data_IF_186799123348
#
_entry.id   IF_186799123348
#
_cell.length_a   1.000
_cell.length_b   1.000
_cell.length_c   1.000
_cell.angle_alpha   90.00
_cell.angle_beta   90.00
_cell.angle_gamma   90.00
#
_symmetry.space_group_name_H-M   'P 1'
#
loop_
_entity.id
_entity.type
_entity.pdbx_description
1 polymer ?
#
# COMPACT_ATOMS: atom_id res chain seq x y z
N UNK A 1 15.04 17.32 77.69
CA UNK A 1 14.13 15.84 78.39
C UNK A 1 14.26 14.67 76.28
N UNK A 2 14.95 14.08 76.55
CA UNK A 2 14.53 12.60 76.15
C UNK A 2 13.52 12.74 74.66
N UNK A 3 14.07 12.36 73.98
CA UNK A 3 14.57 10.75 72.67
C UNK A 3 13.32 9.87 73.02
N UNK A 4 13.64 9.03 71.67
CA UNK A 4 13.03 7.86 71.19
C UNK A 4 11.90 7.41 71.15
N UNK A 5 11.75 6.36 69.84
CA UNK A 5 11.83 5.87 69.08
C UNK A 5 10.90 6.19 67.66
N UNK A 6 10.93 5.40 66.36
CA UNK A 6 11.25 4.93 66.08
C UNK A 6 11.43 4.32 64.30
N UNK A 7 12.26 3.40 63.66
CA UNK A 7 12.80 3.14 62.16
C UNK A 7 11.62 1.86 62.10
N UNK A 8 11.54 2.31 60.26
CA UNK A 8 11.10 1.18 59.66
C UNK A 8 10.41 2.26 57.98
N UNK A 9 10.88 2.56 57.25
CA UNK A 9 10.93 1.09 55.81
C UNK A 9 11.63 2.00 54.71
N UNK A 10 12.85 2.11 54.99
CA UNK A 10 13.94 2.31 53.52
C UNK A 10 14.22 0.53 53.18
N UNK A 11 13.19 0.13 51.91
CA UNK A 11 13.74 -1.36 51.54
C UNK A 11 12.50 -1.51 50.14
N UNK A 12 12.06 -0.25 49.58
CA UNK A 12 11.57 -0.33 48.13
C UNK A 12 12.13 0.04 47.19
N UNK A 13 12.98 0.63 47.40
CA UNK A 13 13.82 1.44 46.32
C UNK A 13 15.07 0.37 45.69
N UNK A 14 15.10 -0.89 45.82
CA UNK A 14 16.59 -1.56 46.17
C UNK A 14 16.03 -2.93 44.97
N UNK A 15 15.02 -2.96 44.70
CA UNK A 15 14.92 -4.52 43.46
C UNK A 15 14.07 -3.47 42.11
N UNK A 16 14.57 -2.58 41.62
CA UNK A 16 14.12 -2.46 39.92
C UNK A 16 15.73 -2.12 39.41
N UNK A 17 16.66 -2.21 40.28
CA UNK A 17 18.26 -1.83 39.15
C UNK A 17 18.36 -3.17 38.98
N UNK A 18 17.73 -4.42 39.10
CA UNK A 18 18.13 -5.73 37.94
C UNK A 18 17.59 -6.08 36.86
N UNK A 19 16.97 -4.94 36.14
CA UNK A 19 16.64 -5.10 34.34
C UNK A 19 17.54 -4.87 33.75
N UNK A 20 18.20 -5.93 33.29
CA UNK A 20 18.86 -5.77 32.16
C UNK A 20 19.21 -4.95 31.09
N UNK A 21 20.31 -3.85 31.68
CA UNK A 21 20.95 -3.20 30.34
C UNK A 21 20.81 -3.62 29.20
N UNK A 22 20.27 -4.11 28.36
CA UNK A 22 20.07 -4.29 26.87
C UNK A 22 21.24 -3.92 26.46
N UNK A 23 22.33 -3.12 26.35
CA UNK A 23 22.64 -2.73 25.72
C UNK A 23 22.49 -2.51 24.24
N UNK A 24 21.99 -1.18 23.65
CA UNK A 24 21.41 -1.31 22.38
C UNK A 24 22.47 -1.35 21.41
N UNK A 25 22.70 -2.56 20.21
CA UNK A 25 23.57 -3.08 19.22
C UNK A 25 24.18 -1.83 18.73
N UNK A 26 25.50 -1.66 18.68
CA UNK A 26 26.52 -0.93 17.71
C UNK A 26 26.25 -0.80 16.21
N UNK A 27 26.18 0.28 15.48
CA UNK A 27 25.86 0.34 14.12
C UNK A 27 26.78 -0.64 13.88
N UNK A 28 27.59 -1.13 13.85
CA UNK A 28 28.57 -2.22 13.48
C UNK A 28 28.43 -3.34 13.44
N UNK A 29 27.40 -3.69 14.95
CA UNK A 29 26.87 -4.99 15.18
C UNK A 29 25.37 -4.88 14.25
N UNK A 30 24.34 -3.69 13.64
CA UNK A 30 23.62 -3.94 13.33
C UNK A 30 23.81 -3.59 11.78
N UNK A 31 24.86 -3.32 11.27
CA UNK A 31 25.17 -3.75 9.74
C UNK A 31 25.89 -4.93 9.48
N UNK A 32 26.49 -5.61 10.42
CA UNK A 32 27.15 -7.00 10.62
C UNK A 32 26.00 -7.92 10.20
N UNK A 33 25.14 -7.68 10.89
CA UNK A 33 23.69 -8.44 10.94
C UNK A 33 22.88 -8.37 9.58
N UNK A 34 22.70 -7.12 9.02
CA UNK A 34 22.23 -7.14 7.92
C UNK A 34 23.13 -7.40 6.74
N UNK A 35 24.21 -7.65 6.42
CA UNK A 35 24.89 -7.99 6.07
C UNK A 35 25.10 -9.67 5.58
N UNK A 36 24.76 -10.33 6.78
CA UNK A 36 24.52 -11.70 7.11
C UNK A 36 23.03 -12.08 6.45
N UNK A 37 21.99 -10.75 6.64
CA UNK A 37 20.77 -11.23 5.83
C UNK A 37 20.76 -11.07 4.56
N UNK A 38 21.77 -10.87 3.72
CA UNK A 38 21.84 -11.35 2.05
C UNK A 38 21.81 -9.66 1.83
N UNK A 39 22.70 -8.56 2.47
CA UNK A 39 23.11 -7.22 1.70
C UNK A 39 24.19 -7.56 0.59
N UNK A 40 23.81 -8.50 -0.18
CA UNK A 40 25.09 -8.85 -0.99
C UNK A 40 23.91 -8.55 -2.62
N UNK A 41 24.71 -7.15 -3.10
CA UNK A 41 23.96 -6.30 -3.56
C UNK A 41 24.05 -6.45 -5.30
N UNK A 42 24.46 -7.76 -5.32
CA UNK A 42 24.72 -8.24 -6.82
C UNK A 42 24.27 -9.52 -7.48
N UNK A 43 22.66 -8.71 -8.17
CA UNK A 43 22.18 -10.04 -8.70
C UNK A 43 23.36 -11.31 -9.98
N UNK A 44 23.54 -11.89 -9.04
CA UNK A 44 24.37 -12.96 -10.35
C UNK A 44 23.92 -13.31 -11.19
N UNK A 45 24.31 -13.06 -12.19
CA UNK A 45 23.34 -13.52 -13.99
C UNK A 45 23.72 -15.29 -14.52
N UNK A 46 24.80 -15.40 -13.89
CA UNK A 46 25.52 -16.80 -13.78
C UNK A 46 24.19 -18.14 -13.20
N UNK A 47 23.84 -17.51 -12.01
CA UNK A 47 23.11 -17.96 -11.42
C UNK A 47 21.19 -18.51 -11.81
N UNK A 48 20.88 -17.80 -12.86
CA UNK A 48 19.58 -17.84 -13.57
C UNK A 48 18.43 -16.78 -12.83
N UNK A 49 18.29 -17.16 -11.52
CA UNK A 49 17.19 -16.45 -10.94
C UNK A 49 18.40 -16.42 -9.58
N UNK A 50 18.06 -15.24 -9.18
CA UNK A 50 17.81 -14.74 -7.56
C UNK A 50 17.15 -15.22 -6.49
N UNK A 51 17.09 -15.98 -6.01
CA UNK A 51 15.66 -15.83 -5.10
C UNK A 51 15.97 -15.41 -3.58
N UNK A 52 15.50 -14.44 -2.83
CA UNK A 52 15.75 -13.32 -1.81
C UNK A 52 14.02 -13.98 -0.88
N UNK A 53 13.88 -13.88 0.60
CA UNK A 53 13.01 -13.97 1.02
C UNK A 53 12.95 -12.98 2.42
N UNK A 54 11.98 -12.52 2.40
CA UNK A 54 11.58 -10.83 2.98
C UNK A 54 10.37 -11.35 3.97
N UNK A 55 10.66 -11.59 5.36
CA UNK A 55 9.75 -12.09 6.69
C UNK A 55 10.11 -10.33 7.23
N UNK A 56 8.51 -9.79 7.60
CA UNK A 56 8.51 -9.15 8.42
C UNK A 56 7.39 -8.74 9.28
N UNK A 57 7.01 -8.10 10.47
CA UNK A 57 5.89 -7.65 10.99
C UNK A 57 5.42 -6.54 10.20
N UNK A 58 4.68 -6.22 10.28
CA UNK A 58 3.31 -5.18 10.20
C UNK A 58 2.10 -4.78 10.62
N UNK A 59 1.74 -3.70 10.59
CA UNK A 59 0.68 -2.90 11.49
C UNK A 59 -0.09 -2.12 11.11
N UNK A 60 -1.27 -2.44 10.48
CA UNK A 60 -2.37 -1.49 9.47
C UNK A 60 -3.47 -1.23 10.75
N UNK A 61 -4.27 0.27 11.21
CA UNK A 61 -5.74 -0.10 11.20
C UNK A 61 -6.48 -1.14 11.05
N UNK A 62 -6.40 -1.15 9.84
CA UNK A 62 -7.43 -2.69 9.09
C UNK A 62 -7.10 -4.00 9.71
N UNK A 63 -5.72 -4.25 9.50
CA UNK A 63 -5.08 -5.72 9.68
C UNK A 63 -5.02 -5.98 11.04
N UNK A 64 -4.62 -4.57 11.94
CA UNK A 64 -3.90 -4.73 13.29
C UNK A 64 -2.29 -5.71 12.87
N UNK A 65 -1.61 -6.18 13.99
CA UNK A 65 -0.64 -6.23 13.92
C UNK A 65 -0.25 -8.03 13.30
N UNK A 66 0.03 -7.84 12.56
CA UNK A 66 0.30 -9.46 11.22
C UNK A 66 2.05 -9.51 11.00
N UNK A 67 2.20 -10.97 10.53
CA UNK A 67 3.92 -10.93 9.58
C UNK A 67 3.26 -11.42 8.27
N UNK A 68 4.01 -10.77 7.35
CA UNK A 68 4.05 -11.13 6.26
C UNK A 68 5.71 -11.85 5.96
N UNK A 69 5.31 -12.59 4.60
CA UNK A 69 6.75 -13.00 3.84
C UNK A 69 6.31 -13.09 2.55
N UNK A 70 7.64 -12.77 1.97
CA UNK A 70 7.92 -12.41 0.41
C UNK A 70 8.61 -13.01 -0.13
N UNK A 71 8.26 -13.82 -1.19
CA UNK A 71 9.78 -14.97 -1.53
C UNK A 71 9.67 -13.76 -2.73
N UNK A 72 11.27 -13.32 -3.21
CA UNK A 72 10.95 -12.77 -4.54
C UNK A 72 12.29 -13.28 -5.23
N UNK A 73 11.77 -13.54 -6.29
CA UNK A 73 13.06 -13.93 -7.56
C UNK A 73 13.24 -12.95 -8.47
N UNK A 74 14.19 -12.96 -8.57
CA UNK A 74 15.12 -11.77 -9.84
C UNK A 74 15.85 -12.79 -10.89
N UNK A 75 15.12 -12.05 -11.60
CA UNK A 75 15.63 -12.89 -13.29
C UNK A 75 15.91 -11.85 -14.47
N UNK A 76 16.44 -12.57 -15.49
CA UNK A 76 16.81 -12.05 -16.75
C UNK A 76 16.23 -12.84 -17.76
N UNK A 77 15.16 -12.61 -18.82
CA UNK A 77 14.68 -13.35 -19.77
C UNK A 77 15.31 -13.54 -20.76
N UNK A 78 16.40 -12.54 -21.20
CA UNK A 78 17.73 -12.49 -21.78
C UNK A 78 18.81 -12.01 -21.30
N UNK A 79 19.84 -12.55 -20.77
CA UNK A 79 21.51 -12.70 -19.82
C UNK A 79 22.31 -11.48 -21.12
N UNK A 80 22.21 -11.31 -22.40
CA UNK A 80 22.80 -10.10 -23.04
C UNK A 80 21.79 -9.01 -22.93
N UNK A 81 20.88 -8.78 -22.86
CA UNK A 81 19.87 -7.49 -22.82
C UNK A 81 20.79 -6.80 -21.58
N UNK A 82 21.26 -5.57 -21.76
CA UNK A 82 22.05 -4.93 -20.57
C UNK A 82 21.29 -3.40 -20.42
N UNK A 83 19.91 -3.37 -21.20
CA UNK A 83 19.57 -2.26 -21.04
C UNK A 83 18.11 -1.85 -20.43
N UNK A 84 17.11 -3.15 -20.16
CA UNK A 84 16.22 -3.98 -19.37
C UNK A 84 16.26 -3.71 -18.01
N UNK A 85 15.50 -3.23 -17.40
CA UNK A 85 15.85 -3.68 -16.03
C UNK A 85 15.39 -5.22 -15.63
N UNK A 86 15.85 -5.83 -14.66
CA UNK A 86 16.18 -7.13 -13.48
C UNK A 86 14.58 -7.10 -13.18
N UNK A 87 14.19 -8.35 -13.95
CA UNK A 87 12.68 -8.80 -14.01
C UNK A 87 12.18 -9.31 -12.35
N UNK A 88 11.72 -9.21 -12.07
CA UNK A 88 11.00 -9.72 -10.52
C UNK A 88 9.70 -10.82 -10.81
N UNK A 89 9.93 -11.82 -9.88
CA UNK A 89 8.60 -12.69 -9.89
C UNK A 89 8.50 -12.76 -8.63
N UNK A 90 7.59 -11.76 -7.55
CA UNK A 90 7.51 -11.87 -6.05
C UNK A 90 6.14 -13.00 -6.11
N UNK A 91 6.46 -13.76 -5.11
CA UNK A 91 4.90 -14.82 -3.92
C UNK A 91 4.96 -14.38 -2.47
N UNK A 92 3.98 -13.28 -2.33
CA UNK A 92 3.87 -13.18 -0.79
C UNK A 92 2.86 -13.80 0.21
N UNK A 93 3.01 -13.63 1.20
CA UNK A 93 1.94 -13.81 2.23
C UNK A 93 1.68 -13.76 3.43
N UNK A 94 0.32 -13.44 4.10
CA UNK A 94 0.46 -12.60 5.45
C UNK A 94 -0.63 -13.60 5.64
N UNK A 95 -0.40 -12.99 7.73
CA UNK A 95 -1.88 -13.56 8.32
C UNK A 95 -1.56 -12.12 9.62
N UNK A 96 -2.38 -12.11 9.71
CA UNK A 96 -2.82 -10.88 11.25
C UNK A 96 -3.54 -11.20 12.19
N UNK A 97 -3.52 -10.62 13.14
CA UNK A 97 -4.16 -10.46 14.91
C UNK A 97 -5.40 -10.49 14.78
N UNK A 98 -6.01 -9.44 13.79
CA UNK A 98 -7.40 -9.98 13.33
C UNK A 98 -8.14 -11.25 12.58
N UNK A 99 -7.18 -12.24 11.91
CA UNK A 99 -7.66 -12.99 11.80
C UNK A 99 -7.62 -12.98 10.07
N UNK A 100 -7.10 -12.08 9.80
CA UNK A 100 -6.84 -11.65 8.22
C UNK A 100 -6.01 -12.35 7.67
N UNK A 101 -5.83 -12.96 6.53
CA UNK A 101 -4.71 -13.88 5.39
C UNK A 101 -4.76 -13.65 4.16
N UNK A 102 -4.14 -13.64 3.60
CA UNK A 102 -3.49 -13.04 2.19
C UNK A 102 -2.39 -13.82 1.59
N UNK A 103 -2.21 -13.90 0.16
CA UNK A 103 -1.38 -14.58 -0.73
C UNK A 103 -1.55 -13.52 -1.93
N UNK A 104 -0.15 -12.77 -1.87
CA UNK A 104 -0.35 -11.94 -3.71
C UNK A 104 0.74 -12.16 -4.67
N UNK A 105 1.10 -12.74 -5.61
CA UNK A 105 1.66 -12.65 -6.96
C UNK A 105 1.95 -11.83 -7.61
N UNK A 106 3.15 -10.97 -7.71
CA UNK A 106 3.35 -10.02 -8.98
C UNK A 106 4.77 -10.43 -9.61
N UNK A 107 4.45 -10.03 -11.30
CA UNK A 107 5.47 -10.73 -11.99
C UNK A 107 5.55 -9.33 -12.84
N UNK A 108 6.74 -8.59 -12.89
CA UNK A 108 7.42 -7.79 -13.72
C UNK A 108 8.18 -7.92 -14.64
N UNK A 109 8.12 -8.50 -15.85
CA UNK A 109 8.69 -8.73 -16.55
C UNK A 109 9.92 -8.05 -17.93
N UNK A 110 10.76 -7.54 -18.17
CA UNK A 110 10.98 -6.84 -19.04
C UNK A 110 11.86 -7.34 -20.54
N UNK A 111 11.55 -7.16 -21.40
CA UNK A 111 12.61 -7.96 -22.48
C UNK A 111 12.49 -7.10 -23.60
N UNK A 112 13.36 -7.37 -24.55
CA UNK A 112 13.68 -6.82 -25.85
C UNK A 112 14.33 -5.80 -25.57
N UNK A 113 15.13 -5.28 -24.51
CA UNK A 113 15.81 -3.95 -24.46
C UNK A 113 15.15 -3.01 -24.20
N UNK A 114 14.05 -3.95 -22.91
CA UNK A 114 12.67 -2.41 -22.21
C UNK A 114 11.98 -2.01 -23.59
N UNK A 115 11.70 -2.91 -24.68
CA UNK A 115 10.83 -2.38 -25.56
C UNK A 115 9.46 -3.34 -25.18
N UNK A 116 9.33 -4.19 -24.69
CA UNK A 116 8.17 -4.75 -24.00
C UNK A 116 8.37 -5.47 -22.90
N UNK A 117 7.01 -4.97 -21.69
CA UNK A 117 6.96 -5.69 -20.64
C UNK A 117 5.87 -6.38 -20.26
N UNK A 118 6.07 -7.28 -19.39
CA UNK A 118 4.06 -8.20 -18.96
C UNK A 118 4.11 -7.76 -17.54
N UNK A 119 3.42 -7.62 -17.31
CA UNK A 119 2.82 -7.45 -15.59
C UNK A 119 1.65 -7.87 -15.27
N UNK A 120 2.40 -9.12 -14.03
CA UNK A 120 0.66 -9.27 -13.99
C UNK A 120 0.78 -9.41 -12.26
N UNK A 121 -0.25 -9.04 -11.62
CA UNK A 121 -0.38 -8.80 -10.04
C UNK A 121 -1.74 -10.04 -10.38
N UNK A 122 -1.64 -10.14 -8.80
CA UNK A 122 -2.83 -11.21 -8.56
C UNK A 122 -2.84 -11.18 -7.07
N UNK A 123 -4.17 -11.57 -6.32
CA UNK A 123 -4.02 -11.67 -5.15
C UNK A 123 -5.29 -12.40 -4.50
N UNK A 124 -5.30 -13.01 -3.78
CA UNK A 124 -6.46 -13.75 -2.87
C UNK A 124 -6.17 -13.63 -1.29
N UNK A 125 -7.29 -12.94 -0.55
CA UNK A 125 -7.38 -12.99 0.67
C UNK A 125 -8.53 -13.46 1.01
N UNK A 126 -8.75 -12.91 2.77
CA UNK A 126 -9.49 -13.36 3.41
C UNK A 126 -9.54 -12.47 4.56
N UNK A 127 -10.57 -11.54 4.97
CA UNK A 127 -9.77 -10.23 5.09
C UNK A 127 -11.23 -9.45 6.22
N UNK A 128 -11.27 -9.83 7.65
CA UNK A 128 -12.45 -9.17 8.35
C UNK A 128 -12.46 -7.98 7.93
N UNK A 129 -13.50 -7.00 7.80
CA UNK A 129 -13.68 -5.85 7.42
C UNK A 129 -15.08 -5.20 7.52
N UNK A 130 -15.02 -3.64 7.36
CA UNK A 130 -16.16 -2.82 7.69
C UNK A 130 -16.66 -2.07 6.65
N UNK A 131 -17.97 -2.38 6.60
CA UNK A 131 -18.66 -1.46 5.13
C UNK A 131 -19.37 -0.60 6.17
N UNK A 132 -19.28 0.93 5.27
CA UNK A 132 -19.85 1.88 5.75
C UNK A 132 -21.08 2.57 5.24
N UNK A 133 -21.06 1.99 3.73
CA UNK A 133 -21.79 2.52 2.50
C UNK A 133 -21.30 3.45 1.84
N UNK A 134 -22.02 3.66 0.64
CA UNK A 134 -21.75 4.72 -0.14
C UNK A 134 -21.84 6.24 0.12
N UNK A 135 -20.84 7.35 -0.33
CA UNK A 135 -20.87 8.70 -0.18
C UNK A 135 -20.31 8.82 1.07
N UNK A 136 -19.99 10.42 1.36
CA UNK A 136 -19.40 10.81 2.34
C UNK A 136 -20.24 10.57 3.97
N UNK A 137 -21.46 11.08 3.69
CA UNK A 137 -22.22 10.97 4.91
C UNK A 137 -21.94 9.29 5.55
N UNK A 138 -22.61 8.51 4.59
CA UNK A 138 -21.83 6.62 4.95
C UNK A 138 -20.97 6.96 6.09
N UNK A 139 -19.32 7.19 5.53
CA UNK A 139 -18.08 6.89 5.86
C UNK A 139 -18.36 7.97 7.26
N UNK A 140 -19.09 9.31 7.44
CA UNK A 140 -18.70 10.48 8.60
C UNK A 140 -19.26 9.54 9.47
N UNK A 141 -20.48 8.56 9.62
CA UNK A 141 -21.41 7.87 10.43
C UNK A 141 -20.52 6.59 11.11
N UNK A 142 -19.38 6.55 12.00
CA UNK A 142 -18.70 5.45 12.42
C UNK A 142 -19.94 4.62 13.00
N UNK A 143 -20.96 4.60 13.84
CA UNK A 143 -21.86 4.03 14.54
C UNK A 143 -22.92 3.26 13.61
N UNK A 144 -22.56 3.20 12.59
CA UNK A 144 -23.13 2.74 11.44
C UNK A 144 -22.86 1.61 10.37
N UNK A 145 -21.77 0.92 10.47
CA UNK A 145 -20.71 0.01 9.75
C UNK A 145 -21.29 -1.15 10.22
N UNK A 146 -21.12 -2.04 8.96
CA UNK A 146 -21.42 -3.53 8.81
C UNK A 146 -19.99 -4.20 9.06
N UNK A 147 -19.95 -5.29 9.83
CA UNK A 147 -18.57 -6.16 9.87
C UNK A 147 -19.22 -6.82 8.99
N UNK A 148 -17.76 -7.83 8.14
CA UNK A 148 -18.01 -8.60 7.63
C UNK A 148 -16.59 -9.34 6.94
N UNK A 149 -16.42 -10.35 6.47
CA UNK A 149 -14.98 -10.65 6.00
C UNK A 149 -15.57 -10.99 4.52
N UNK A 150 -14.32 -9.82 4.03
CA UNK A 150 -14.01 -10.08 2.36
C UNK A 150 -13.16 -11.15 2.06
N UNK A 151 -13.61 -11.60 1.18
CA UNK A 151 -13.21 -12.91 0.28
C UNK A 151 -12.89 -12.44 -1.18
N UNK A 152 -11.00 -12.19 -1.28
CA UNK A 152 -11.58 -11.23 -2.50
C UNK A 152 -10.44 -12.14 -3.64
N UNK A 153 -10.41 -12.10 -4.55
CA UNK A 153 -9.81 -12.69 -5.83
C UNK A 153 -9.22 -11.89 -6.50
N UNK A 154 -8.17 -11.24 -6.98
CA UNK A 154 -7.77 -10.28 -7.81
C UNK A 154 -7.05 -10.86 -9.11
N UNK A 155 -6.80 -10.72 -10.17
CA UNK A 155 -6.48 -10.75 -11.36
C UNK A 155 -5.94 -9.85 -12.15
N UNK A 156 -4.08 -9.37 -12.47
CA UNK A 156 -4.24 -8.14 -14.04
C UNK A 156 -3.34 -8.48 -14.45
N UNK A 157 -3.21 -9.06 -15.75
CA UNK A 157 -2.31 -9.20 -16.52
C UNK A 157 -2.26 -7.86 -17.34
N UNK A 158 -0.85 -7.58 -17.69
CA UNK A 158 -0.89 -6.50 -18.54
C UNK A 158 -0.05 -6.40 -19.49
N UNK A 159 0.31 -6.22 -20.54
CA UNK A 159 1.10 -6.14 -21.70
C UNK A 159 1.57 -5.13 -22.17
N UNK A 160 3.18 -4.26 -21.85
CA UNK A 160 3.20 -3.06 -22.33
C UNK A 160 3.81 -3.18 -23.88
N UNK A 161 3.86 -2.10 -24.68
CA UNK A 161 4.81 -1.76 -25.52
C UNK A 161 5.99 -0.66 -25.11
N UNK A 162 6.74 -0.54 -25.54
CA UNK A 162 7.31 1.14 -25.66
C UNK A 162 7.17 1.50 -26.69
N UNK A 163 6.00 2.81 -26.98
CA UNK A 163 6.04 4.34 -27.94
C UNK A 163 7.21 4.65 -27.99
N UNK A 164 7.85 5.37 -27.28
CA UNK A 164 8.85 6.37 -27.14
C UNK A 164 9.58 6.05 -25.80
N UNK A 165 10.87 6.97 -25.49
CA UNK A 165 11.45 6.67 -24.09
C UNK A 165 10.42 7.06 -22.74
N UNK A 166 10.78 5.82 -21.95
CA UNK A 166 9.86 6.58 -21.05
C UNK A 166 8.11 5.86 -20.74
N UNK A 167 7.62 6.55 -21.94
CA UNK A 167 6.43 5.79 -22.42
C UNK A 167 6.05 4.32 -22.99
N UNK A 168 5.27 3.97 -22.43
CA UNK A 168 4.42 2.81 -22.84
C UNK A 168 2.92 2.19 -22.91
N UNK A 169 2.66 1.98 -23.61
CA UNK A 169 1.29 1.32 -23.88
C UNK A 169 0.69 0.12 -23.91
N UNK A 170 0.06 -0.26 -22.80
CA UNK A 170 -0.22 -1.31 -21.95
C UNK A 170 -1.83 -1.68 -23.00
N UNK A 171 -2.05 -3.13 -23.21
CA UNK A 171 -3.19 -3.72 -22.87
C UNK A 171 -3.17 -4.58 -22.20
N UNK A 172 -4.69 -5.10 -21.35
CA UNK A 172 -4.43 -6.14 -20.36
C UNK A 172 -6.22 -6.59 -20.36
N UNK A 173 -6.49 -7.31 -18.96
CA UNK A 173 -7.42 -7.63 -18.41
C UNK A 173 -7.20 -7.32 -17.24
N UNK A 174 -8.67 -7.37 -16.28
CA UNK A 174 -9.00 -7.05 -15.05
C UNK A 174 -10.04 -7.98 -14.69
N UNK A 175 -9.85 -8.83 -13.32
CA UNK A 175 -10.49 -9.60 -13.11
C UNK A 175 -10.92 -9.50 -11.38
N UNK A 176 -11.80 -9.00 -11.20
CA UNK A 176 -11.97 -9.10 -9.23
C UNK A 176 -12.90 -9.60 -8.95
N UNK A 177 -13.16 -10.58 -7.90
CA UNK A 177 -14.22 -11.33 -7.33
C UNK A 177 -14.31 -11.54 -6.24
N UNK A 178 -15.39 -10.55 -5.42
CA UNK A 178 -15.71 -10.55 -3.96
C UNK A 178 -16.99 -11.13 -3.20
N UNK A 179 -16.42 -11.82 -2.37
CA UNK A 179 -17.78 -12.67 -1.46
C UNK A 179 -17.66 -11.89 -0.17
N UNK A 180 -18.67 -11.28 0.25
CA UNK A 180 -19.00 -10.72 1.40
C UNK A 180 -19.52 -12.03 2.71
N UNK A 181 -18.67 -12.15 3.11
CA UNK A 181 -19.05 -13.60 4.25
C UNK A 181 -19.21 -13.21 5.57
N UNK A 182 -19.53 -14.15 6.61
CA UNK A 182 -19.65 -13.98 7.61
C UNK A 182 -20.19 -12.14 8.34
N UNK A 183 -21.21 -12.06 7.79
CA UNK A 183 -21.63 -11.01 7.83
C UNK A 183 -22.58 -11.22 9.30
N UNK A 184 -21.90 -9.67 10.11
CA UNK A 184 -22.53 -9.63 11.03
C UNK A 184 -24.49 -9.75 10.86
N UNK A 185 -25.15 -10.26 10.73
CA UNK A 185 -26.87 -10.04 11.22
C UNK A 185 -27.30 -9.16 12.17
N UNK A 186 -26.82 -8.47 12.85
CA UNK A 186 -27.26 -7.58 14.01
C UNK A 186 -27.30 -6.14 13.22
N UNK A 187 -25.96 -5.99 12.22
CA UNK A 187 -25.83 -4.76 11.70
C UNK A 187 -26.76 -4.67 10.66
N UNK A 188 -27.51 -3.51 10.28
CA UNK A 188 -28.30 -3.32 9.35
C UNK A 188 -28.21 -3.29 7.59
N UNK A 189 -29.06 -4.64 7.13
CA UNK A 189 -27.97 -5.40 6.11
C UNK A 189 -28.11 -4.12 4.39
N UNK A 190 -26.38 -3.45 5.19
CA UNK A 190 -25.95 -2.69 4.19
C UNK A 190 -25.29 -3.34 2.70
N UNK A 191 -25.00 -4.54 2.92
CA UNK A 191 -24.40 -4.93 1.90
C UNK A 191 -25.15 -6.27 1.08
N UNK A 192 -26.15 -7.21 1.75
CA UNK A 192 -27.11 -7.70 1.21
C UNK A 192 -28.41 -6.79 0.63
N UNK A 193 -28.41 -5.22 1.12
CA UNK A 193 -29.38 -4.18 0.13
C UNK A 193 -28.80 -3.87 -1.19
N UNK A 194 -27.83 -4.13 -1.35
CA UNK A 194 -27.40 -3.91 -2.25
C UNK A 194 -28.12 -4.38 -3.73
N UNK A 195 -27.58 -3.85 -5.19
CA UNK A 195 -28.20 -4.06 -6.17
C UNK A 195 -27.55 -6.08 -6.41
N UNK A 196 -25.96 -5.71 -6.08
CA UNK A 196 -25.00 -7.25 -6.41
C UNK A 196 -25.26 -8.00 -5.34
N UNK A 197 -25.73 -7.77 -4.11
CA UNK A 197 -25.78 -8.23 -2.61
C UNK A 197 -23.98 -9.17 -2.09
N UNK A 198 -24.18 -9.78 -1.62
CA UNK A 198 -23.13 -10.54 -1.32
C UNK A 198 -21.92 -10.82 -2.28
N UNK A 199 -22.00 -10.82 -3.26
CA UNK A 199 -21.27 -11.44 -4.21
C UNK A 199 -21.00 -10.76 -5.17
N UNK A 200 -19.83 -10.29 -5.98
CA UNK A 200 -19.77 -9.45 -6.95
C UNK A 200 -18.37 -10.28 -7.77
N UNK A 201 -18.84 -10.27 -9.27
CA UNK A 201 -17.87 -10.41 -10.19
C UNK A 201 -17.51 -9.50 -11.47
N UNK A 202 -16.44 -8.78 -11.16
CA UNK A 202 -16.31 -7.48 -11.93
C UNK A 202 -15.07 -8.37 -13.15
N UNK A 203 -15.39 -8.51 -14.40
CA UNK A 203 -14.42 -8.91 -15.23
C UNK A 203 -14.50 -7.67 -16.48
N UNK A 204 -13.34 -7.60 -17.08
CA UNK A 204 -12.99 -6.68 -17.85
C UNK A 204 -11.94 -6.71 -18.93
N UNK A 205 -12.12 -5.69 -19.64
CA UNK A 205 -10.49 -5.47 -20.70
C UNK A 205 -9.78 -4.05 -20.57
N UNK A 206 -8.84 -4.29 -20.63
CA UNK A 206 -7.96 -2.96 -19.68
C UNK A 206 -6.85 -2.37 -20.70
N UNK A 207 -6.86 -0.81 -20.95
CA UNK A 207 -6.02 -0.18 -21.38
C UNK A 207 -5.07 0.53 -20.69
N UNK A 208 -3.82 0.78 -20.52
CA UNK A 208 -3.16 1.78 -20.28
C UNK A 208 -1.77 2.05 -20.30
N UNK A 209 -2.00 3.73 -20.60
CA UNK A 209 -0.59 4.60 -21.09
C UNK A 209 0.14 5.05 -19.54
N UNK A 210 1.83 4.35 -19.44
CA UNK A 210 2.66 4.74 -18.42
C UNK A 210 3.63 5.93 -18.84
N UNK A 211 4.15 6.67 -18.18
CA UNK A 211 5.07 7.33 -18.07
C UNK A 211 6.53 7.01 -16.57
N UNK A 212 7.20 5.97 -17.42
CA UNK A 212 8.27 6.15 -16.27
C UNK A 212 9.36 6.37 -16.28
N UNK A 213 9.92 7.52 -15.01
CA UNK A 213 11.32 7.94 -15.33
C UNK A 213 12.01 8.42 -14.03
N UNK A 214 11.83 7.36 -12.96
CA UNK A 214 12.34 7.34 -11.66
C UNK A 214 13.51 6.73 -11.62
N UNK A 215 14.38 7.37 -10.96
CA UNK A 215 15.72 7.21 -10.82
C UNK A 215 16.32 5.71 -10.30
N UNK A 216 14.90 5.02 -8.68
CA UNK A 216 14.94 4.01 -8.20
C UNK A 216 13.43 3.81 -7.72
N UNK A 217 12.58 2.90 -8.53
CA UNK A 217 11.14 2.95 -8.09
C UNK A 217 10.73 2.52 -6.50
N UNK A 218 11.80 2.03 -5.84
CA UNK A 218 11.73 1.79 -4.55
C UNK A 218 11.39 2.77 -3.58
N UNK A 219 12.04 3.56 -3.42
CA UNK A 219 12.67 4.96 -3.10
C UNK A 219 13.21 6.20 -3.71
N UNK A 220 12.36 6.94 -4.97
CA UNK A 220 12.71 7.75 -6.04
C UNK A 220 13.47 8.92 -5.43
N UNK A 221 14.32 9.56 -5.71
CA UNK A 221 14.40 11.29 -5.52
C UNK A 221 14.49 11.93 -6.75
N UNK A 222 14.37 11.45 -7.76
CA UNK A 222 14.10 12.01 -9.23
C UNK A 222 13.53 11.48 -10.04
N UNK A 223 13.08 12.27 -11.00
CA UNK A 223 11.68 11.73 -11.91
C UNK A 223 10.02 12.04 -11.64
N UNK A 224 9.71 10.94 -12.07
CA UNK A 224 8.38 11.44 -12.45
C UNK A 224 7.60 9.87 -12.74
N UNK A 225 6.32 9.85 -11.99
CA UNK A 225 5.73 8.15 -12.94
C UNK A 225 4.13 8.78 -13.13
N UNK A 226 3.62 8.73 -14.18
CA UNK A 226 2.29 8.94 -14.32
C UNK A 226 1.73 7.06 -15.42
N UNK A 227 0.41 7.29 -14.56
CA UNK A 227 -0.65 5.68 -15.68
C UNK A 227 -1.50 6.84 -15.68
N UNK A 228 -2.10 6.09 -16.71
CA UNK A 228 -4.12 6.49 -17.21
C UNK A 228 -4.27 5.45 -17.84
N UNK A 229 -5.08 4.17 -16.85
CA UNK A 229 -5.75 2.88 -17.05
C UNK A 229 -7.15 3.25 -17.28
N UNK A 230 -7.57 2.32 -18.20
CA UNK A 230 -9.10 2.32 -18.38
C UNK A 230 -9.25 0.91 -18.61
N UNK A 231 -10.67 0.79 -17.51
CA UNK A 231 -11.09 -0.71 -18.21
C UNK A 231 -12.55 -0.53 -18.30
N UNK A 232 -12.87 -1.41 -18.94
CA UNK A 232 -14.23 -1.65 -19.31
C UNK A 232 -14.99 -3.42 -19.06
N UNK A 233 -15.90 -3.43 -17.83
CA UNK A 233 -15.97 -4.47 -17.14
C UNK A 233 -17.66 -4.52 -17.98
N UNK A 234 -18.01 -5.88 -18.60
CA UNK A 234 -18.84 -6.35 -19.38
C UNK A 234 -19.71 -7.67 -19.31
N UNK A 235 -20.96 -7.64 -19.19
CA UNK A 235 -21.33 -9.08 -19.15
C UNK A 235 -20.82 -10.19 -20.36
N UNK A 236 -20.69 -9.23 -21.45
CA UNK A 236 -20.25 -10.42 -22.58
C UNK A 236 -18.76 -11.00 -22.50
N UNK A 237 -18.29 -10.79 -21.19
CA UNK A 237 -17.05 -11.01 -21.01
C UNK A 237 -17.50 -11.70 -19.62
N UNK A 238 -18.35 -12.14 -19.09
CA UNK A 238 -18.12 -13.17 -17.73
C UNK A 238 -18.66 -11.93 -16.79
N UNK A 239 -18.81 -10.44 -16.51
CA UNK A 239 -18.93 -9.55 -15.33
C UNK A 239 -20.48 -9.57 -14.79
N UNK A 240 -20.85 -10.03 -13.69
CA UNK A 240 -22.34 -9.66 -13.28
C UNK A 240 -22.63 -8.13 -13.49
N UNK A 241 -22.22 -7.22 -13.93
CA UNK A 241 -22.73 -5.93 -13.86
C UNK A 241 -21.87 -5.35 -15.22
N UNK A 242 -22.51 -4.05 -16.21
CA UNK A 242 -21.40 -3.32 -16.84
C UNK A 242 -21.35 -1.67 -16.62
N UNK A 243 -19.96 -1.22 -16.15
CA UNK A 243 -19.47 -0.21 -15.73
C UNK A 243 -17.83 0.15 -16.49
N UNK A 244 -17.18 1.54 -16.68
CA UNK A 244 -16.54 1.79 -16.74
C UNK A 244 -15.42 2.48 -15.58
N UNK A 245 -14.14 1.61 -15.71
CA UNK A 245 -13.38 2.60 -14.89
C UNK A 245 -12.14 3.30 -15.28
N UNK A 246 -11.51 4.23 -14.62
CA UNK A 246 -10.52 5.31 -15.24
C UNK A 246 -9.26 5.27 -13.94
N UNK A 247 -8.65 4.97 -13.72
CA UNK A 247 -7.71 5.15 -12.87
C UNK A 247 -6.24 6.05 -13.31
N UNK A 248 -6.31 7.15 -12.28
CA UNK A 248 -5.17 8.05 -12.51
C UNK A 248 -4.46 7.86 -11.84
N UNK A 249 -2.80 8.33 -11.77
CA UNK A 249 -2.15 8.58 -11.30
C UNK A 249 -0.74 9.05 -11.61
N UNK A 250 -0.64 9.74 -10.51
CA UNK A 250 1.06 11.03 -10.34
C UNK A 250 1.63 11.24 -9.69
N UNK A 251 2.90 10.93 -9.54
CA UNK A 251 3.70 11.34 -8.87
C UNK A 251 4.78 11.94 -9.18
N UNK A 252 6.01 12.85 -8.73
CA UNK A 252 7.29 13.70 -8.93
C UNK A 252 8.13 13.75 -8.00
N UNK A 253 9.34 13.24 -7.79
CA UNK A 253 10.43 13.47 -6.77
C UNK A 253 11.18 14.48 -7.28
N UNK A 254 11.41 15.71 -6.50
CA UNK A 254 12.85 16.44 -6.48
C UNK A 254 13.90 16.72 -5.56
N UNK A 255 15.09 15.89 -5.37
CA UNK A 255 15.93 16.14 -4.52
C UNK A 255 16.50 17.49 -4.40
N UNK A 256 16.01 18.21 -3.44
CA UNK A 256 16.43 19.37 -3.11
C UNK A 256 18.02 19.47 -2.44
N UNK A 257 18.45 18.42 -1.86
CA UNK A 257 20.22 18.19 -1.92
C UNK A 257 20.13 16.79 -1.31
N UNK A 258 21.55 16.33 -1.21
CA UNK A 258 21.71 14.49 -0.71
C UNK A 258 20.73 14.04 0.13
N UNK A 259 20.23 14.86 1.11
CA UNK A 259 19.78 14.42 2.59
C UNK A 259 17.93 14.56 2.05
N UNK A 260 17.84 15.58 1.11
CA UNK A 260 16.33 15.90 1.13
C UNK A 260 15.69 15.92 0.04
N UNK A 261 14.36 15.30 -0.20
CA UNK A 261 13.38 14.96 -1.37
C UNK A 261 12.08 15.72 -0.79
N UNK A 262 11.65 16.59 -1.47
CA UNK A 262 10.18 16.77 -2.05
C UNK A 262 9.68 15.93 -2.85
N UNK A 263 8.66 15.34 -2.23
CA UNK A 263 7.59 14.21 -3.19
C UNK A 263 6.30 14.79 -3.32
N UNK A 264 5.94 14.64 -4.62
CA UNK A 264 4.46 15.11 -4.53
C UNK A 264 3.80 13.70 -5.39
N UNK A 265 2.34 13.47 -4.95
CA UNK A 265 1.30 12.69 -5.50
C UNK A 265 -0.17 12.98 -6.09
N UNK A 266 -0.53 12.51 -7.32
CA UNK A 266 -2.10 13.06 -7.30
C UNK A 266 -2.61 11.97 -7.65
N UNK A 267 -4.08 10.95 -7.06
CA UNK A 267 -4.20 9.97 -7.18
C UNK A 267 -5.52 9.89 -7.90
N UNK A 268 -6.15 9.79 -9.09
CA UNK A 268 -7.87 9.75 -9.02
C UNK A 268 -8.73 8.12 -10.15
N UNK A 269 -9.87 7.71 -9.23
CA UNK A 269 -10.16 7.10 -9.57
C UNK A 269 -11.78 6.88 -9.78
N UNK A 270 -12.26 6.82 -11.33
CA UNK A 270 -13.14 7.41 -11.80
C UNK A 270 -14.32 6.34 -11.96
N UNK A 271 -15.61 6.05 -11.53
CA UNK A 271 -16.46 4.95 -12.47
C UNK A 271 -17.77 5.51 -13.10
N UNK A 272 -18.29 4.55 -13.90
CA UNK A 272 -19.55 4.96 -14.34
C UNK A 272 -20.53 3.85 -14.76
N UNK A 273 -21.64 3.94 -15.03
CA UNK A 273 -22.44 2.73 -14.98
C UNK A 273 -22.64 2.34 -13.59
N UNK A 274 -23.13 0.73 -13.55
CA UNK A 274 -23.41 0.05 -13.07
C UNK A 274 -22.74 -1.11 -12.00
N UNK A 275 -21.62 0.15 -10.90
CA UNK A 275 -20.80 -0.18 -10.20
C UNK A 275 -21.13 -0.78 -9.20
N UNK A 276 -20.55 -2.16 -9.00
CA UNK A 276 -20.75 -2.77 -7.69
C UNK A 276 -19.93 -1.99 -6.40
N UNK A 277 -20.94 -2.45 -5.52
CA UNK A 277 -20.50 -1.75 -4.20
C UNK A 277 -18.73 -2.24 -3.42
N UNK A 278 -18.26 -3.13 -4.08
CA UNK A 278 -16.70 -3.61 -3.59
C UNK A 278 -15.69 -2.67 -4.86
N UNK A 279 -16.34 -2.19 -5.72
CA UNK A 279 -15.87 -1.33 -7.14
C UNK A 279 -16.31 0.07 -6.67
N UNK A 280 -15.87 0.58 -5.77
CA UNK A 280 -16.66 1.67 -5.89
C UNK A 280 -15.14 2.09 -5.20
N UNK A 281 -14.57 3.23 -6.00
CA UNK A 281 -13.12 4.45 -5.35
C UNK A 281 -13.12 4.66 -4.00
N UNK A 282 -12.18 4.25 -3.72
CA UNK A 282 -11.84 4.28 -2.28
C UNK A 282 -11.25 5.50 -1.53
N UNK A 283 -11.30 6.36 -0.52
CA UNK A 283 -10.01 7.02 0.23
C UNK A 283 -9.42 6.21 1.17
N UNK A 284 -8.59 6.49 1.79
CA UNK A 284 -7.87 5.96 2.76
C UNK A 284 -7.39 5.14 2.66
N UNK A 285 -5.55 4.58 2.24
CA UNK A 285 -5.22 3.01 2.22
C UNK A 285 -3.69 3.31 3.20
N UNK A 286 -2.82 2.56 3.24
CA UNK A 286 -1.79 2.59 3.62
C UNK A 286 -0.53 3.29 2.75
N UNK A 287 -0.81 3.46 1.45
CA UNK A 287 0.10 4.36 0.46
C UNK A 287 -0.28 6.07 0.34
N UNK A 288 -1.54 5.95 0.39
CA UNK A 288 -2.01 7.39 0.23
C UNK A 288 -3.50 7.75 1.21
N UNK A 289 -3.67 8.97 1.62
CA UNK A 289 -4.53 9.55 2.74
C UNK A 289 -4.33 8.72 3.98
N UNK A 290 -3.44 8.48 4.28
CA UNK A 290 -3.11 7.86 5.95
C UNK A 290 -3.24 8.79 7.23
N UNK A 291 -3.80 7.87 7.87
CA UNK A 291 -5.25 8.52 9.22
C UNK A 291 -6.57 8.00 8.94
N UNK A 292 -6.62 7.28 7.58
CA UNK A 292 -8.37 6.99 7.48
C UNK A 292 -8.47 5.54 7.69
N UNK A 293 -9.82 4.52 7.48
CA UNK A 293 -9.22 3.50 7.94
C UNK A 293 -9.66 3.04 6.37
N UNK A 294 -9.11 2.14 5.49
CA UNK A 294 -9.38 2.21 4.24
C UNK A 294 -10.56 1.37 4.13
N UNK A 295 -11.26 1.62 3.28
CA UNK A 295 -12.89 1.15 2.93
C UNK A 295 -14.29 2.28 3.18
N UNK A 296 -13.46 2.86 4.33
CA UNK A 296 -14.75 3.33 4.94
C UNK A 296 -15.02 4.54 4.50
N UNK A 297 -14.90 5.64 3.23
CA UNK A 297 -14.89 6.69 2.74
C UNK A 297 -15.27 5.98 1.17
N UNK A 298 -15.41 5.88 0.23
CA UNK A 298 -16.14 5.43 -0.86
C UNK A 298 -16.94 6.11 -1.41
N UNK A 299 -16.69 5.91 -2.75
CA UNK A 299 -18.06 6.93 -3.95
C UNK A 299 -17.84 6.45 -4.88
N UNK A 300 -17.96 7.29 -6.25
CA UNK A 300 -17.99 6.59 -7.59
C UNK A 300 -16.80 7.31 -8.04
N UNK A 301 -16.79 8.00 -8.11
CA UNK A 301 -15.34 9.06 -7.73
C UNK A 301 -14.55 9.66 -6.74
N UNK A 302 -13.19 9.01 -6.71
CA UNK A 302 -12.55 9.60 -5.54
C UNK A 302 -11.35 10.31 -6.40
N UNK A 303 -10.55 11.03 -6.06
CA UNK A 303 -9.42 11.91 -6.02
C UNK A 303 -8.72 12.06 -4.84
N UNK A 304 -7.27 12.23 -4.41
CA UNK A 304 -6.66 12.77 -3.65
C UNK A 304 -4.81 13.21 -4.43
N UNK A 305 -4.60 13.72 -3.32
CA UNK A 305 -3.21 14.47 -3.22
C UNK A 305 -2.16 14.47 -1.95
N UNK A 306 -1.07 14.44 -2.19
CA UNK A 306 -0.38 14.20 -1.23
C UNK A 306 1.16 14.96 -1.39
N UNK A 307 1.49 15.63 -0.26
CA UNK A 307 3.19 16.46 -0.53
C UNK A 307 3.48 15.84 0.89
N UNK A 308 4.84 15.40 0.40
CA UNK A 308 5.91 14.49 1.30
C UNK A 308 6.99 15.01 1.49
N UNK A 309 7.57 15.55 2.55
CA UNK A 309 9.04 16.09 2.55
C UNK A 309 9.84 14.71 3.18
N UNK A 310 11.09 14.52 3.31
CA UNK A 310 11.80 13.74 3.32
C UNK A 310 12.86 13.70 3.74
N UNK A 311 13.61 13.35 4.75
CA UNK A 311 14.70 14.34 4.85
C UNK A 311 15.69 12.61 5.31
N UNK A 312 16.78 12.74 4.94
CA UNK A 312 18.15 11.45 5.47
C UNK A 312 18.58 12.09 6.83
N UNK A 313 18.18 11.38 7.99
CA UNK A 313 19.71 11.97 9.08
C UNK A 313 20.48 11.16 8.86
N UNK A 314 21.03 11.04 10.24
CA UNK A 314 22.94 10.64 10.12
C UNK A 314 22.65 8.57 9.75
N UNK A 315 23.51 8.40 9.45
CA UNK A 315 23.62 6.66 9.16
C UNK A 315 22.31 6.26 8.24
N UNK A 316 21.25 4.99 8.55
CA UNK A 316 20.19 4.67 7.91
C UNK A 316 18.77 4.93 8.34
N UNK A 317 19.12 6.47 9.26
CA UNK A 317 18.12 6.28 9.55
C UNK A 317 17.29 7.89 8.91
N UNK A 318 15.70 8.10 8.63
CA UNK A 318 15.53 8.99 8.02
C UNK A 318 14.21 9.57 8.75
N UNK A 319 13.59 10.53 8.09
CA UNK A 319 12.11 11.06 8.98
C UNK A 319 11.15 11.42 7.63
N UNK A 320 10.35 11.61 7.74
CA UNK A 320 9.07 12.12 6.41
C UNK A 320 7.95 12.83 7.34
N UNK A 321 7.30 13.45 6.51
CA UNK A 321 6.67 14.60 7.17
C UNK A 321 5.75 14.66 5.95
N UNK A 322 4.45 14.64 5.79
CA UNK A 322 3.26 14.86 4.97
C UNK A 322 2.42 15.43 5.16
N UNK A 323 1.46 16.29 4.14
CA UNK A 323 -0.28 16.86 4.31
C UNK A 323 -0.76 16.58 2.89
N UNK A 324 -1.83 15.99 3.00
CA UNK A 324 -2.89 15.65 1.98
C UNK A 324 -4.61 15.94 2.17
N UNK A 325 -4.92 15.85 1.06
CA UNK A 325 -6.37 15.76 1.23
C UNK A 325 -7.10 14.98 -0.19
N UNK A 326 -8.27 14.82 0.36
CA UNK A 326 -9.12 14.00 -0.64
C UNK A 326 -10.73 14.34 -0.97
N UNK A 327 -11.20 13.86 -1.82
CA UNK A 327 -12.46 14.43 -2.10
C UNK A 327 -13.22 13.41 -2.81
N UNK A 328 -14.47 12.71 -2.72
CA UNK A 328 -15.27 11.86 -3.15
C UNK A 328 -16.76 12.05 -4.06
N UNK A 329 -17.26 11.58 -5.14
CA UNK A 329 -18.66 11.92 -4.72
C UNK A 329 -19.04 11.17 -5.99
N UNK A 330 -20.43 10.92 -6.26
CA UNK A 330 -21.03 10.45 -7.20
C UNK A 330 -21.61 10.54 -8.86
N UNK A 331 -20.64 11.91 -8.87
CA UNK A 331 -20.57 12.17 -10.27
C UNK A 331 -19.13 13.46 -10.16
N UNK A 332 -18.50 13.84 -11.15
CA UNK A 332 -17.62 14.36 -11.26
C UNK A 332 -17.87 16.12 -10.73
N UNK A 333 -18.79 16.44 -11.24
CA UNK A 333 -19.51 17.60 -10.89
C UNK A 333 -19.45 17.72 -9.07
N UNK A 334 -20.12 16.88 -8.57
CA UNK A 334 -20.06 16.41 -7.13
C UNK A 334 -18.85 16.34 -6.23
N UNK A 335 -18.22 16.31 -7.35
CA UNK A 335 -16.30 16.11 -6.15
C UNK A 335 -15.94 18.01 -5.85
N UNK A 336 -16.11 18.97 -6.26
CA UNK A 336 -16.52 20.36 -5.98
C UNK A 336 -17.29 20.18 -5.29
N UNK A 337 -18.41 19.87 -4.83
CA UNK A 337 -19.15 20.30 -3.58
C UNK A 337 -18.55 18.98 -2.53
N UNK A 338 -17.81 18.14 -3.02
CA UNK A 338 -17.47 17.62 -2.15
C UNK A 338 -16.34 17.57 -0.38
N UNK A 339 -17.10 17.08 0.12
CA UNK A 339 -16.74 17.57 1.91
C UNK A 339 -14.80 16.67 1.86
N UNK A 340 -13.86 17.75 1.51
CA UNK A 340 -12.93 17.86 1.99
C UNK A 340 -12.23 16.64 3.08
N UNK A 341 -11.47 15.31 2.97
CA UNK A 341 -11.16 14.99 3.69
C UNK A 341 -9.15 15.40 4.23
N UNK A 342 -9.38 16.14 5.01
CA UNK A 342 -7.71 16.13 4.94
C UNK A 342 -6.66 15.31 5.72
N UNK A 343 -5.56 15.15 5.43
CA UNK A 343 -4.50 14.24 6.07
C UNK A 343 -3.20 14.73 6.39
N UNK A 344 -2.41 14.48 7.28
CA UNK A 344 -1.55 15.26 7.58
C UNK A 344 -0.43 14.22 8.40
N UNK A 345 0.36 13.75 8.84
CA UNK A 345 1.56 12.88 9.44
C UNK A 345 2.73 13.23 9.43
N UNK A 346 3.55 12.05 10.18
CA UNK A 346 5.00 12.37 10.33
C UNK A 346 5.43 10.31 10.38
N UNK A 347 6.57 10.35 9.59
CA UNK A 347 6.74 8.78 9.78
C UNK A 347 8.36 8.74 10.00
N UNK A 348 8.82 7.45 10.54
CA UNK A 348 10.42 7.22 10.93
C UNK A 348 10.87 6.31 9.42
N UNK A 349 12.34 6.43 9.21
CA UNK A 349 12.49 5.63 8.29
C UNK A 349 13.49 4.51 8.95
N UNK A 350 13.63 3.19 8.43
CA UNK A 350 15.33 2.57 8.59
C UNK A 350 15.90 2.17 7.34
N UNK A 351 16.80 2.43 6.82
CA UNK A 351 17.56 1.96 5.74
C UNK A 351 18.09 0.45 6.03
N UNK A 352 16.95 -0.83 6.00
CA UNK A 352 17.78 -2.24 6.18
C UNK A 352 18.43 -2.60 4.79
N UNK A 353 18.31 -1.97 3.48
CA UNK A 353 19.22 -1.82 2.72
C UNK A 353 19.46 -0.79 2.05
N UNK A 354 20.39 -0.38 0.87
CA UNK A 354 20.36 0.82 0.23
C UNK A 354 19.41 1.08 -0.39
N UNK A 355 18.64 2.55 0.09
CA UNK A 355 18.26 3.20 -0.42
C UNK A 355 16.40 1.97 -0.21
N UNK A 356 16.12 1.32 0.31
CA UNK A 356 14.86 0.20 0.85
C UNK A 356 14.78 0.53 2.17
N UNK A 357 14.01 1.26 2.28
CA UNK A 357 13.67 1.41 3.93
C UNK A 357 12.34 0.51 4.66
N UNK A 358 12.57 0.70 6.11
CA UNK A 358 11.12 0.12 7.01
C UNK A 358 10.84 1.46 7.00
N UNK A 359 9.31 1.53 6.93
CA UNK A 359 8.66 2.85 7.72
C UNK A 359 7.97 2.75 9.10
N UNK A 360 7.85 3.52 9.55
CA UNK A 360 6.80 3.76 10.74
C UNK A 360 6.32 4.59 10.59
N UNK A 361 4.79 5.36 10.87
CA UNK A 361 3.73 6.19 9.50
C UNK A 361 2.96 6.25 11.23
N UNK A 362 2.59 7.75 11.68
CA UNK A 362 1.44 7.61 12.29
C UNK A 362 0.45 9.22 11.30
N UNK A 363 -0.70 8.98 10.85
CA UNK A 363 -1.22 9.89 10.25
C UNK A 363 -2.46 10.33 11.01
N UNK A 364 -2.90 11.45 10.57
CA UNK A 364 -4.02 12.34 11.30
C UNK A 364 -4.94 12.53 10.11
N UNK A 365 -6.00 12.25 10.27
CA UNK A 365 -7.31 12.90 9.81
C UNK A 365 -8.43 13.02 9.97
N UNK A 366 -9.76 13.59 9.68
CA UNK A 366 -10.47 13.68 10.57
C UNK A 366 -11.93 13.04 11.55
N UNK A 367 -11.04 12.87 12.38
CA UNK A 367 -11.34 12.50 13.54
C UNK A 367 -10.96 10.61 13.59
N UNK A 368 -9.98 10.51 12.81
CA UNK A 368 -9.05 9.30 12.70
C UNK A 368 -7.96 9.69 12.49
N UNK A 369 -7.17 8.55 13.13
CA UNK A 369 -5.54 8.22 13.32
C UNK A 369 -5.88 7.12 12.76
N UNK A 370 -4.34 6.97 12.05
CA UNK A 370 -3.81 5.52 12.05
C UNK A 370 -2.21 4.87 12.00
N UNK A 371 -1.31 3.88 12.93
CA UNK A 371 -0.42 4.14 12.85
C UNK A 371 0.14 2.52 11.86
N UNK A 372 1.03 2.66 11.17
CA UNK A 372 1.35 1.53 9.90
C UNK A 372 3.03 1.86 9.87
N UNK A 373 3.21 0.47 9.85
CA UNK A 373 4.16 -0.58 10.10
C UNK A 373 4.69 -1.40 8.79
N UNK A 374 5.69 -0.96 7.76
CA UNK A 374 5.75 -1.43 6.80
C UNK A 374 7.31 -0.95 6.15
N UNK A 375 7.24 -1.95 4.67
CA UNK A 375 8.26 -1.87 3.61
C UNK A 375 7.88 -1.26 2.48
N UNK A 376 9.13 -0.12 2.24
CA UNK A 376 9.06 0.43 1.04
C UNK A 376 8.73 1.92 1.54
N UNK A 377 8.69 2.98 1.04
CA UNK A 377 7.97 4.33 0.47
C UNK A 377 6.77 4.32 0.15
N UNK A 378 5.51 5.29 0.89
CA UNK A 378 4.24 5.12 0.49
C UNK A 378 3.93 5.79 -1.35
N UNK A 379 4.93 6.46 -1.83
CA UNK A 379 4.70 6.25 -3.07
C UNK A 379 6.39 6.54 -3.81
#
# INVERSE_FOLDING_TARGET
MNRCHCRLLLCVAGVLSGVAQAALPSRSQVDGWLQQMGDSDTYDAAKGVNWGVMSGPFYTPELGLGIGTAIVGMYRPDPADKVSQVSTLSLSGYFSSTGAFGVSLQNYAFFAQDRWRFFLTGALSDTPTYYWGQGFAAGDKDSHKQAYTAQVLDLQPMLYRRLVNNIYLGVGWTLDVQHAAQIDETDPPKIQSTAQGCSSLSNGGSVEISWDDRDFIPNPRKGQYATLRYTHFAPDVGSDTRFDEYQLHYSRYHAVNDKDVLAWEADGAFTQGDVPWNMLPLLGSNHRMRGYYEGRYRDKNAISGQLEYRHKLSWRHGVVGWVGAGTMGSSLHHLDDGRWLPSAGVGYRFEFKPRVNVRLDYGVGKASSGFYFQVGEAF
#
